data_IF_128734483419
#
_entry.id   IF_128734483419
#
_cell.length_a   1.000
_cell.length_b   1.000
_cell.length_c   1.000
_cell.angle_alpha   90.00
_cell.angle_beta   90.00
_cell.angle_gamma   90.00
#
_symmetry.space_group_name_H-M   'P 1'
#
loop_
_entity.id
_entity.type
_entity.pdbx_description
1 polymer ?
#
# COMPACT_ATOMS: atom_id res chain seq x y z
N UNK A 1 -17.02 -8.83 0.76
CA UNK A 1 -16.70 -7.30 0.35
C UNK A 1 -15.86 -6.31 1.69
N UNK A 2 -17.13 -5.96 2.17
CA UNK A 2 -16.79 -5.02 3.13
C UNK A 2 -15.03 -4.66 3.64
N UNK A 3 -14.48 -6.30 4.58
CA UNK A 3 -13.16 -6.11 4.60
C UNK A 3 -12.18 -6.10 3.82
N UNK A 4 -12.48 -6.16 2.31
CA UNK A 4 -11.21 -6.17 1.46
C UNK A 4 -11.47 -4.92 0.77
N UNK A 5 -12.64 -3.88 1.10
CA UNK A 5 -12.71 -2.52 0.68
C UNK A 5 -12.96 -1.56 1.82
N UNK A 6 -12.78 -2.30 3.03
CA UNK A 6 -12.32 -1.20 4.57
C UNK A 6 -11.40 -0.86 4.58
N UNK A 7 -9.86 -1.50 4.20
CA UNK A 7 -8.54 -1.47 4.19
C UNK A 7 -8.06 0.39 4.48
N UNK A 8 -9.45 0.99 3.69
CA UNK A 8 -9.61 2.76 4.49
C UNK A 8 -9.67 2.56 5.56
N UNK A 9 -9.13 2.67 6.62
CA UNK A 9 -8.50 3.18 7.87
C UNK A 9 -10.08 3.04 8.80
N UNK A 10 -10.17 1.56 9.01
CA UNK A 10 -10.58 1.38 10.36
C UNK A 10 -9.93 1.23 11.41
N UNK A 11 -9.29 2.84 11.72
CA UNK A 11 -8.55 2.81 13.48
C UNK A 11 -9.83 3.08 14.62
N UNK A 12 -10.92 2.55 14.37
CA UNK A 12 -11.98 2.15 15.50
C UNK A 12 -12.59 0.70 16.00
N UNK A 13 -11.03 -0.03 16.06
CA UNK A 13 -11.83 -1.70 17.19
C UNK A 13 -11.12 -1.38 18.37
N UNK A 14 -11.16 -0.09 19.41
CA UNK A 14 -11.86 -0.55 20.45
C UNK A 14 -12.48 0.40 21.34
N UNK A 15 -13.48 0.44 21.17
CA UNK A 15 -15.09 1.33 21.56
C UNK A 15 -15.76 -0.21 21.83
N UNK A 16 -15.50 -0.87 22.49
CA UNK A 16 -16.78 -1.71 23.63
C UNK A 16 -16.27 -2.17 24.66
N UNK A 17 -15.86 -1.46 25.53
CA UNK A 17 -16.37 -1.69 27.05
C UNK A 17 -16.14 -0.66 27.71
N UNK A 18 -17.03 0.36 28.44
CA UNK A 18 -17.19 1.34 29.10
C UNK A 18 -18.29 2.18 28.94
N UNK A 19 -19.26 2.15 29.67
CA UNK A 19 -20.52 2.89 30.07
C UNK A 19 -20.20 4.02 30.88
N UNK A 20 -19.92 5.12 30.82
CA UNK A 20 -19.91 6.27 31.61
C UNK A 20 -19.73 7.38 31.07
N UNK A 21 -21.53 8.27 31.18
CA UNK A 21 -20.72 10.23 30.74
C UNK A 21 -19.48 10.60 31.11
N UNK A 22 -18.82 10.92 30.25
CA UNK A 22 -17.92 11.66 30.48
C UNK A 22 -17.39 12.58 29.38
N UNK A 23 -16.72 13.70 29.46
CA UNK A 23 -15.71 14.37 28.42
C UNK A 23 -15.09 14.01 27.41
N UNK A 24 -15.80 14.39 25.74
CA UNK A 24 -14.74 13.89 25.16
C UNK A 24 -13.16 13.96 25.10
N UNK A 25 -12.33 13.52 25.81
CA UNK A 25 -11.19 13.64 26.57
C UNK A 25 -10.33 13.68 24.45
N UNK A 26 -9.35 15.38 24.52
CA UNK A 26 -9.20 15.70 23.81
C UNK A 26 -7.75 14.79 23.26
N UNK A 27 -7.30 13.53 23.54
CA UNK A 27 -6.98 12.35 23.04
C UNK A 27 -8.11 11.33 21.80
N UNK A 28 -10.08 11.67 22.27
CA UNK A 28 -10.54 11.08 21.01
C UNK A 28 -10.88 11.83 20.03
N UNK A 29 -10.88 13.08 20.51
CA UNK A 29 -11.16 14.14 19.29
C UNK A 29 -10.13 14.67 18.68
N UNK A 30 -8.58 14.16 18.56
CA UNK A 30 -7.72 13.85 17.93
C UNK A 30 -7.51 12.73 16.86
N UNK A 31 -7.72 11.39 17.58
CA UNK A 31 -8.25 10.25 16.53
C UNK A 31 -9.06 10.60 15.62
N UNK A 32 -10.13 10.90 16.42
CA UNK A 32 -11.20 11.20 15.43
C UNK A 32 -11.30 12.64 14.49
N UNK A 33 -10.46 13.25 14.41
CA UNK A 33 -10.07 14.41 13.67
C UNK A 33 -9.34 13.63 12.12
N UNK A 34 -8.17 12.62 12.25
CA UNK A 34 -7.52 12.26 11.20
C UNK A 34 -8.50 11.56 10.42
N UNK A 35 -9.19 10.95 11.07
CA UNK A 35 -10.23 9.37 10.59
C UNK A 35 -11.47 10.12 9.84
N UNK A 36 -11.87 11.16 9.98
CA UNK A 36 -12.94 12.07 9.73
C UNK A 36 -12.20 13.57 9.02
N UNK A 37 -10.85 13.55 8.78
CA UNK A 37 -10.15 14.35 7.82
C UNK A 37 -10.06 12.78 5.84
N UNK A 38 -9.55 12.01 6.42
CA UNK A 38 -9.56 11.23 5.98
C UNK A 38 -10.81 10.83 5.26
N UNK A 39 -12.14 10.37 5.96
CA UNK A 39 -13.49 10.07 5.70
C UNK A 39 -13.72 11.46 4.76
N UNK A 40 -13.85 12.49 4.54
CA UNK A 40 -14.02 13.96 3.92
C UNK A 40 -13.52 13.73 2.84
N UNK A 41 -12.36 13.60 2.65
CA UNK A 41 -11.41 13.75 1.43
C UNK A 41 -11.60 12.57 0.29
N UNK A 42 -12.15 11.17 0.89
CA UNK A 42 -12.50 10.22 0.10
C UNK A 42 -13.99 10.76 -0.08
N UNK A 43 -14.67 11.18 0.41
CA UNK A 43 -16.36 11.69 0.08
C UNK A 43 -16.43 12.43 -1.12
N UNK A 44 -15.63 13.45 -0.97
CA UNK A 44 -15.60 14.80 -2.01
C UNK A 44 -14.43 14.05 -3.37
N UNK A 45 -13.41 12.73 -3.07
CA UNK A 45 -12.69 12.11 -4.23
C UNK A 45 -14.44 11.32 -5.01
N UNK A 46 -15.01 10.76 -4.06
CA UNK A 46 -15.88 9.90 -4.57
C UNK A 46 -17.04 10.49 -5.73
N UNK A 47 -17.41 12.11 -5.14
CA UNK A 47 -18.52 13.07 -5.43
C UNK A 47 -17.78 13.58 -7.19
N UNK A 48 -16.72 14.05 -6.67
CA UNK A 48 -15.95 13.97 -8.11
C UNK A 48 -16.11 13.62 -9.17
N UNK A 49 -15.58 11.93 -8.90
CA UNK A 49 -15.59 10.86 -9.40
C UNK A 49 -16.95 10.38 -10.05
N UNK A 50 -18.09 10.39 -9.45
CA UNK A 50 -19.46 9.89 -9.77
C UNK A 50 -20.29 11.24 -10.71
N UNK A 51 -19.58 12.28 -10.63
CA UNK A 51 -20.42 13.03 -11.67
C UNK A 51 -19.42 13.00 -12.64
N UNK A 52 -18.26 12.92 -12.82
CA UNK A 52 -17.24 13.02 -14.09
C UNK A 52 -17.61 11.10 -14.87
N UNK A 53 -17.08 10.22 -14.41
CA UNK A 53 -16.89 9.21 -14.60
C UNK A 53 -18.03 8.44 -14.93
N UNK A 54 -18.69 7.12 -16.12
CA UNK A 54 -20.07 6.84 -16.32
C UNK A 54 -18.83 5.09 -15.39
N UNK A 55 -17.87 4.78 -15.69
CA UNK A 55 -17.48 3.71 -15.33
C UNK A 55 -17.61 3.29 -13.56
N UNK A 56 -16.87 4.56 -13.70
CA UNK A 56 -16.89 4.93 -11.58
C UNK A 56 -18.15 4.74 -11.06
N UNK A 57 -19.37 5.73 -11.72
CA UNK A 57 -20.68 5.25 -11.19
C UNK A 57 -21.07 3.66 -11.38
N UNK A 58 -20.78 3.44 -12.98
CA UNK A 58 -21.08 1.80 -13.01
C UNK A 58 -20.35 1.08 -11.68
N UNK A 59 -18.95 0.74 -11.42
CA UNK A 59 -18.55 0.47 -10.56
C UNK A 59 -18.64 0.49 -9.29
N UNK A 60 -19.22 1.66 -8.51
CA UNK A 60 -20.24 1.96 -7.27
C UNK A 60 -21.37 1.14 -7.30
N UNK A 61 -22.33 1.02 -8.05
CA UNK A 61 -23.18 0.52 -8.01
C UNK A 61 -23.52 -0.78 -7.84
N UNK A 62 -22.00 -1.67 -8.86
CA UNK A 62 -21.58 -3.14 -8.82
C UNK A 62 -21.37 -3.30 -7.28
N UNK A 63 -20.21 -2.53 -6.77
CA UNK A 63 -19.72 -2.76 -5.59
C UNK A 63 -21.18 -2.67 -4.69
N UNK A 64 -22.19 -1.94 -4.56
CA UNK A 64 -23.16 -1.38 -3.16
C UNK A 64 -24.18 -3.05 -3.80
N UNK A 65 -24.57 -3.73 -5.30
CA UNK A 65 -24.72 -4.43 -5.04
C UNK A 65 -24.41 -5.79 -4.64
N UNK A 66 -23.35 -6.06 -4.85
CA UNK A 66 -22.10 -7.17 -4.04
C UNK A 66 -22.34 -6.97 -2.55
N UNK A 67 -22.23 -5.78 -2.05
CA UNK A 67 -22.23 -5.50 -0.41
C UNK A 67 -23.59 -5.90 0.21
N UNK A 68 -24.54 -5.96 -0.53
CA UNK A 68 -25.84 -6.43 -0.42
C UNK A 68 -26.06 -7.67 -0.23
N UNK A 69 -25.62 -8.61 -1.27
CA UNK A 69 -25.45 -10.22 -1.20
C UNK A 69 -23.99 -10.95 -0.51
N UNK A 70 -24.80 -11.61 0.87
CA UNK A 70 -23.92 -12.63 1.56
C UNK A 70 -22.69 -13.61 1.01
N UNK A 71 -23.48 -13.65 -0.19
CA UNK A 71 -22.59 -14.59 -1.14
C UNK A 71 -21.00 -13.80 -1.48
N UNK A 72 -21.21 -12.26 -1.64
CA UNK A 72 -20.13 -11.58 -1.85
C UNK A 72 -19.02 -12.03 -0.65
N UNK A 73 -19.37 -11.43 0.86
CA UNK A 73 -18.91 -11.38 1.47
C UNK A 73 -18.13 -13.23 1.94
N UNK A 74 -18.87 -14.52 1.57
CA UNK A 74 -18.24 -15.60 1.82
C UNK A 74 -17.22 -15.55 0.39
N UNK A 75 -17.11 -15.11 -0.92
CA UNK A 75 -16.66 -14.75 -1.87
C UNK A 75 -14.96 -14.34 -1.47
N UNK A 76 -15.11 -13.23 -0.75
CA UNK A 76 -13.87 -12.63 -0.42
C UNK A 76 -13.40 -12.94 0.99
N UNK A 77 -13.84 -13.34 1.69
CA UNK A 77 -13.63 -14.28 2.97
C UNK A 77 -12.52 -15.66 2.70
N UNK A 78 -13.22 -16.54 1.18
CA UNK A 78 -12.77 -17.82 0.85
C UNK A 78 -11.14 -16.93 0.32
N UNK A 79 -11.34 -16.27 -0.71
CA UNK A 79 -10.34 -15.67 -1.35
C UNK A 79 -9.15 -15.11 0.02
N UNK A 80 -9.28 -14.28 0.81
CA UNK A 80 -8.55 -13.94 2.23
C UNK A 80 -7.86 -15.22 2.67
N UNK A 81 -8.84 -16.39 2.96
CA UNK A 81 -8.00 -17.56 3.45
C UNK A 81 -7.26 -18.49 2.75
N UNK A 82 -7.17 -18.08 1.30
CA UNK A 82 -6.62 -18.52 -0.14
C UNK A 82 -5.17 -17.48 -0.02
N UNK A 83 -5.00 -16.48 0.29
CA UNK A 83 -4.11 -15.17 -0.21
C UNK A 83 -2.99 -15.39 1.61
N UNK A 84 -3.97 -15.88 2.48
CA UNK A 84 -3.16 -16.00 3.99
C UNK A 84 -2.44 -17.96 3.89
N UNK A 85 -2.59 -18.63 3.04
CA UNK A 85 -2.36 -19.75 2.86
C UNK A 85 -1.62 -20.18 1.47
N UNK A 86 -0.69 -18.73 0.83
CA UNK A 86 -0.41 -18.57 -0.39
C UNK A 86 0.34 -20.16 -0.88
N UNK A 87 0.06 -21.23 -2.02
CA UNK A 87 0.54 -22.28 -2.62
C UNK A 87 1.58 -21.74 -3.60
N UNK A 88 2.31 -22.51 -3.61
CA UNK A 88 3.48 -22.59 -4.93
C UNK A 88 3.02 -22.25 -6.14
N UNK A 89 1.80 -22.98 -6.24
CA UNK A 89 1.25 -22.14 -8.07
C UNK A 89 0.62 -21.24 -8.03
N UNK A 90 -0.20 -20.14 -6.80
CA UNK A 90 -0.74 -19.34 -6.70
C UNK A 90 0.60 -17.91 -7.15
N UNK A 91 1.67 -18.46 -6.11
CA UNK A 91 2.82 -17.34 -6.28
C UNK A 91 3.63 -17.18 -7.64
N UNK A 92 3.07 -18.23 -8.07
CA UNK A 92 4.05 -18.89 -9.85
C UNK A 92 2.77 -17.87 -10.98
N UNK A 93 1.60 -18.10 -10.35
CA UNK A 93 0.91 -17.12 -11.05
C UNK A 93 0.49 -15.45 -10.85
N UNK A 94 0.56 -15.07 -9.72
CA UNK A 94 1.26 -13.55 -9.51
C UNK A 94 2.14 -13.31 -9.98
N UNK A 95 3.60 -14.10 -9.95
CA UNK A 95 4.36 -13.78 -10.85
C UNK A 95 4.37 -13.54 -12.07
N UNK A 96 3.55 -14.29 -12.56
CA UNK A 96 2.99 -13.82 -14.34
C UNK A 96 2.69 -12.39 -14.73
N UNK A 97 1.54 -12.56 -13.57
CA UNK A 97 0.82 -11.34 -13.60
C UNK A 97 1.75 -10.35 -13.89
N UNK A 98 2.86 -9.67 -13.08
CA UNK A 98 3.69 -8.69 -12.68
C UNK A 98 4.70 -8.68 -13.57
N UNK A 99 4.87 -9.74 -14.49
CA UNK A 99 5.69 -9.75 -15.51
C UNK A 99 4.80 -8.93 -16.80
N UNK A 100 3.86 -9.16 -16.95
CA UNK A 100 3.06 -8.23 -18.24
C UNK A 100 2.90 -6.66 -17.55
N UNK A 101 2.72 -6.01 -16.26
CA UNK A 101 2.83 -5.01 -15.73
C UNK A 101 4.04 -4.20 -16.38
N UNK A 102 5.68 -5.12 -16.59
CA UNK A 102 6.70 -4.21 -16.92
C UNK A 102 7.18 -4.90 -18.47
N UNK A 103 6.76 -4.56 -19.46
CA UNK A 103 7.57 -5.70 -20.79
C UNK A 103 9.04 -5.77 -20.85
N UNK A 104 9.69 -5.18 -19.84
CA UNK A 104 11.14 -4.85 -19.76
C UNK A 104 11.35 -6.25 -18.74
N UNK A 105 10.58 -7.12 -18.12
CA UNK A 105 10.91 -7.48 -17.13
C UNK A 105 11.40 -9.17 -17.34
N UNK A 106 11.80 -9.62 -18.12
CA UNK A 106 12.06 -11.51 -18.72
C UNK A 106 12.90 -11.75 -18.10
N UNK A 107 13.63 -11.46 -16.84
CA UNK A 107 14.60 -12.08 -15.87
C UNK A 107 14.57 -11.84 -14.45
N UNK A 108 13.15 -11.62 -14.05
CA UNK A 108 13.15 -10.92 -12.48
C UNK A 108 12.80 -12.33 -11.83
N UNK A 109 13.05 -12.24 -10.53
CA UNK A 109 12.15 -13.02 -9.29
C UNK A 109 11.00 -12.69 -8.68
N UNK A 110 9.65 -12.81 -8.67
CA UNK A 110 8.44 -12.09 -8.20
C UNK A 110 8.17 -13.06 -7.28
N UNK A 111 8.00 -12.32 -5.85
CA UNK A 111 6.59 -13.14 -4.95
C UNK A 111 5.54 -11.54 -4.82
N UNK A 112 4.08 -12.38 -4.84
CA UNK A 112 3.30 -11.24 -4.75
C UNK A 112 3.31 -11.30 -2.54
N UNK A 113 2.86 -10.06 -2.28
CA UNK A 113 3.16 -9.78 -0.19
C UNK A 113 4.03 -9.45 -0.22
N UNK A 114 5.31 -9.20 -1.17
CA UNK A 114 6.59 -9.38 -0.80
C UNK A 114 7.38 -7.92 -1.60
N UNK A 115 8.22 -7.33 -0.37
CA UNK A 115 8.71 -6.29 -0.40
C UNK A 115 10.28 -6.60 -0.95
N UNK A 116 10.67 -6.01 -2.40
CA UNK A 116 11.50 -6.03 -3.78
C UNK A 116 12.54 -5.12 -3.97
N UNK A 117 14.29 -5.04 -3.98
CA UNK A 117 14.41 -4.06 -4.49
C UNK A 117 15.53 -4.92 -5.21
N UNK A 118 15.73 -4.08 -6.72
CA UNK A 118 16.53 -4.84 -7.26
C UNK A 118 17.22 -3.85 -8.66
N UNK A 119 18.76 -4.64 -8.14
CA UNK A 119 19.69 -3.66 -9.03
C UNK A 119 20.03 -4.18 -10.28
N UNK A 120 20.18 -3.76 -11.26
CA UNK A 120 20.60 -3.81 -12.76
C UNK A 120 22.18 -3.77 -12.26
N UNK A 121 23.03 -4.13 -13.58
CA UNK A 121 24.04 -4.16 -13.93
C UNK A 121 25.62 -3.90 -12.91
N UNK A 122 25.13 -4.96 -11.96
CA UNK A 122 27.06 -5.39 -11.37
C UNK A 122 26.50 -6.67 -11.03
N UNK A 123 28.02 -7.50 -11.80
CA UNK A 123 28.03 -8.65 -11.33
C UNK A 123 28.82 -9.15 -9.96
N UNK A 124 27.58 -9.84 -9.04
CA UNK A 124 27.01 -10.32 -9.73
C UNK A 124 25.66 -10.05 -8.64
N UNK A 125 24.49 -10.11 -9.60
CA UNK A 125 23.49 -9.10 -9.52
C UNK A 125 22.96 -8.83 -8.11
N UNK A 126 23.16 -8.11 -7.61
CA UNK A 126 22.47 -7.65 -6.11
C UNK A 126 21.14 -7.50 -6.53
N UNK A 127 20.48 -9.04 -6.06
CA UNK A 127 18.93 -8.51 -5.87
C UNK A 127 18.71 -8.54 -4.66
N UNK A 128 17.80 -7.73 -3.87
CA UNK A 128 17.68 -7.87 -2.39
C UNK A 128 16.09 -7.75 -2.27
N UNK A 129 15.65 -9.04 -2.23
CA UNK A 129 14.30 -9.35 -1.67
C UNK A 129 13.55 -9.39 0.19
N UNK A 130 13.35 -8.33 0.15
CA UNK A 130 13.16 -8.16 1.79
C UNK A 130 11.80 -8.84 2.29
N UNK A 131 11.16 -9.82 2.59
CA UNK A 131 10.33 -10.20 3.10
C UNK A 131 10.11 -10.42 4.58
N UNK A 132 9.12 -10.26 5.34
CA UNK A 132 8.70 -10.68 6.98
C UNK A 132 9.45 -12.36 7.05
N UNK A 133 9.83 -12.43 7.76
CA UNK A 133 10.32 -13.71 8.46
C UNK A 133 9.04 -14.45 8.63
N UNK A 134 9.66 -16.21 7.80
CA UNK A 134 8.63 -17.28 8.20
C UNK A 134 8.08 -17.67 8.98
N UNK A 135 8.65 -17.55 10.26
CA UNK A 135 7.98 -17.40 11.75
C UNK A 135 7.04 -16.41 12.47
N UNK A 136 7.37 -15.06 11.49
CA UNK A 136 6.76 -13.82 11.73
C UNK A 136 5.34 -13.69 10.77
N UNK A 137 5.14 -14.64 10.14
CA UNK A 137 3.86 -15.36 9.24
C UNK A 137 4.70 -14.93 7.44
N UNK A 138 5.83 -14.34 7.05
CA UNK A 138 6.16 -14.38 6.17
C UNK A 138 5.87 -15.73 5.38
N UNK A 139 5.47 -15.48 3.96
CA UNK A 139 5.63 -16.17 3.17
C UNK A 139 6.90 -16.96 2.49
N UNK A 140 6.64 -18.32 2.17
CA UNK A 140 8.49 -19.00 1.24
C UNK A 140 8.41 -17.69 -0.26
N UNK A 141 9.50 -17.18 -0.19
CA UNK A 141 10.34 -16.91 -1.14
C UNK A 141 10.28 -18.16 -2.24
N UNK A 142 9.29 -18.40 -3.33
CA UNK A 142 9.31 -19.09 -4.71
C UNK A 142 10.07 -18.78 -5.28
N UNK A 143 11.49 -18.53 -5.24
CA UNK A 143 12.79 -17.61 -5.95
C UNK A 143 13.34 -19.36 -6.25
N UNK A 144 13.59 -20.19 -7.66
CA UNK A 144 14.06 -20.93 -7.56
C UNK A 144 15.80 -19.95 -7.07
N UNK A 145 16.65 -20.81 -6.30
CA UNK A 145 17.85 -20.50 -5.47
C UNK A 145 18.94 -19.77 -6.92
N UNK A 146 18.94 -19.02 -6.61
CA UNK A 146 20.43 -18.64 -8.20
C UNK A 146 21.30 -17.92 -7.30
N UNK A 147 22.59 -18.01 -7.81
CA UNK A 147 23.66 -17.07 -7.04
C UNK A 147 23.77 -16.17 -7.24
N UNK A 148 22.80 -15.11 -7.42
CA UNK A 148 22.62 -13.54 -8.00
C UNK A 148 21.39 -13.22 -7.14
N UNK A 149 21.04 -13.71 -6.31
CA UNK A 149 19.77 -13.27 -5.35
C UNK A 149 20.15 -13.66 -4.16
N UNK A 150 19.87 -12.35 -3.16
CA UNK A 150 19.95 -12.51 -2.19
C UNK A 150 18.50 -12.19 -1.20
N UNK A 151 18.08 -12.95 -0.59
CA UNK A 151 16.52 -12.98 -0.07
C UNK A 151 16.78 -13.14 1.23
N UNK A 152 16.59 -11.56 1.91
CA UNK A 152 16.97 -11.24 3.49
C UNK A 152 15.31 -11.72 3.74
N UNK A 153 15.21 -12.26 4.69
CA UNK A 153 13.86 -12.31 5.81
C UNK A 153 13.83 -11.77 6.58
N UNK A 154 13.39 -10.28 6.57
CA UNK A 154 13.52 -9.03 7.91
C UNK A 154 12.35 -8.22 7.84
N UNK A 155 11.75 -7.86 8.99
CA UNK A 155 10.51 -6.52 9.17
C UNK A 155 11.36 -5.66 8.88
N UNK A 156 10.57 -5.12 7.78
CA UNK A 156 11.30 -3.84 7.05
C UNK A 156 10.85 -2.63 7.80
N UNK A 157 10.16 -2.59 8.77
CA UNK A 157 9.36 -1.65 9.27
C UNK A 157 10.46 -1.51 11.18
N UNK A 158 11.15 -2.45 11.21
CA UNK A 158 12.25 -2.28 12.09
C UNK A 158 13.54 -1.53 11.36
N UNK A 159 13.85 -0.80 10.25
CA UNK A 159 14.84 -0.61 9.62
C UNK A 159 15.00 0.97 10.14
N UNK A 160 15.00 1.42 11.56
CA UNK A 160 15.24 2.66 12.15
C UNK A 160 16.25 3.40 11.38
N UNK A 161 17.33 2.62 11.36
CA UNK A 161 18.66 3.81 10.61
C UNK A 161 18.18 4.33 9.33
N UNK A 162 17.66 3.23 7.98
CA UNK A 162 17.30 3.35 6.88
C UNK A 162 16.51 4.29 7.18
N UNK A 163 15.62 4.64 7.63
CA UNK A 163 14.79 5.70 8.28
C UNK A 163 14.87 6.74 9.29
N UNK A 164 16.15 7.09 8.87
CA UNK A 164 16.42 8.13 9.84
C UNK A 164 17.11 8.31 11.01
N UNK A 165 16.65 7.33 11.94
CA UNK A 165 16.76 6.93 13.18
C UNK A 165 18.08 6.96 13.78
N UNK A 166 19.37 7.86 14.33
CA UNK A 166 20.21 7.88 14.48
C UNK A 166 20.19 7.03 16.15
N UNK A 167 19.22 6.56 17.04
CA UNK A 167 19.42 5.92 18.22
C UNK A 167 17.82 5.59 18.47
N UNK A 168 17.26 4.46 18.90
CA UNK A 168 15.98 4.10 19.25
C UNK A 168 15.76 4.58 20.46
N UNK A 169 14.82 4.88 21.22
CA UNK A 169 14.65 5.34 22.38
C UNK A 169 14.77 4.18 23.11
N UNK A 170 15.52 4.18 24.67
CA UNK A 170 15.54 2.94 25.21
C UNK A 170 14.18 2.65 26.06
N UNK A 171 13.26 3.10 26.10
CA UNK A 171 12.03 3.02 26.54
C UNK A 171 10.90 2.10 25.81
N UNK A 172 11.51 2.28 24.66
CA UNK A 172 10.87 1.93 23.22
C UNK A 172 10.76 0.21 23.77
N UNK A 173 9.43 -0.48 23.93
CA UNK A 173 9.04 -1.91 23.84
C UNK A 173 10.09 -2.95 22.96
N UNK A 174 10.25 -2.12 21.27
CA UNK A 174 11.02 -2.87 20.77
C UNK A 174 12.11 -2.68 20.52
N UNK A 175 12.82 -1.98 21.62
CA UNK A 175 13.98 -1.28 21.01
C UNK A 175 15.22 -2.80 20.68
N UNK A 176 15.38 -3.44 21.32
CA UNK A 176 16.01 -4.66 20.66
C UNK A 176 15.74 -4.93 20.12
N UNK A 177 14.72 -5.03 18.87
CA UNK A 177 14.19 -5.75 17.83
C UNK A 177 14.25 -4.74 16.46
N UNK A 178 14.88 -3.76 16.77
CA UNK A 178 15.15 -2.86 15.99
C UNK A 178 16.63 -3.26 14.89
N UNK A 179 16.55 -3.61 13.70
CA UNK A 179 17.60 -3.67 13.02
C UNK A 179 18.64 -2.74 12.61
N UNK A 180 20.02 -2.98 12.78
CA UNK A 180 21.19 -2.51 12.42
C UNK A 180 20.60 -1.69 10.68
N UNK A 181 21.41 -0.46 10.50
CA UNK A 181 21.28 0.08 9.18
C UNK A 181 21.63 -1.65 7.84
N UNK A 182 20.63 -1.77 7.15
CA UNK A 182 20.68 -2.00 5.63
C UNK A 182 20.96 -1.95 4.77
N UNK A 183 21.14 -0.80 4.53
CA UNK A 183 21.04 0.40 3.30
C UNK A 183 22.27 1.36 3.22
N UNK A 184 22.91 1.56 2.71
CA UNK A 184 24.15 2.82 2.44
C UNK A 184 23.77 3.18 1.00
N UNK A 185 24.74 4.48 1.13
CA UNK A 185 24.08 5.87 -0.03
C UNK A 185 24.68 5.20 -1.48
N UNK A 186 25.57 3.77 -1.32
CA UNK A 186 26.10 3.36 -2.87
C UNK A 186 24.89 1.96 -3.07
N UNK A 187 23.94 1.82 -2.25
CA UNK A 187 23.09 1.25 -2.75
C UNK A 187 21.79 1.48 -3.07
N UNK A 188 22.44 1.17 -4.72
CA UNK A 188 21.23 2.07 -5.93
C UNK A 188 20.64 0.67 -6.85
N UNK A 189 19.26 1.17 -6.36
CA UNK A 189 18.22 -0.05 -7.23
C UNK A 189 17.26 0.31 -8.79
N UNK A 190 17.43 -0.58 -9.60
CA UNK A 190 16.80 0.06 -11.18
C UNK A 190 15.23 -0.32 -11.13
N UNK A 191 15.22 -0.53 -9.89
CA UNK A 191 13.71 -1.54 -9.99
C UNK A 191 13.10 -1.99 -8.56
N UNK A 192 12.16 -1.25 -8.26
CA UNK A 192 11.48 -1.38 -6.45
C UNK A 192 10.22 -1.95 -6.72
N UNK A 193 9.81 -3.28 -5.89
CA UNK A 193 8.31 -3.42 -5.51
C UNK A 193 7.90 -3.16 -3.85
N UNK A 194 6.60 -2.06 -4.14
CA UNK A 194 6.29 -2.32 -2.93
C UNK A 194 4.58 -2.96 -2.85
N UNK A 195 5.12 -3.89 -2.73
CA UNK A 195 3.68 -5.23 -2.38
C UNK A 195 3.66 -5.70 -0.92
N UNK A 196 4.38 -5.22 -0.03
CA UNK A 196 4.15 -5.70 0.98
C UNK A 196 2.84 -5.12 2.28
N UNK A 197 2.29 -6.26 2.61
CA UNK A 197 0.80 -5.95 3.03
C UNK A 197 0.96 -6.92 4.25
N UNK A 198 0.16 -5.99 5.44
CA UNK A 198 0.27 -6.35 6.97
C UNK A 198 -0.60 -7.52 6.71
N UNK A 199 0.09 -9.09 7.15
CA UNK A 199 -0.58 -10.08 6.91
C UNK A 199 -1.91 -10.03 8.42
N UNK A 200 -2.40 -10.74 8.45
CA UNK A 200 -4.00 -11.00 9.70
C UNK A 200 -3.52 -11.54 10.24
N UNK A 201 -2.54 -12.89 10.15
CA UNK A 201 -2.01 -14.02 11.03
C UNK A 201 -0.84 -13.03 11.85
N UNK A 202 -0.29 -12.23 11.44
CA UNK A 202 0.87 -11.54 12.22
C UNK A 202 0.10 -11.00 13.45
N UNK A 203 0.86 -11.98 14.91
CA UNK A 203 0.52 -11.13 16.29
C UNK A 203 1.77 -9.93 16.05
N UNK A 204 1.28 -8.77 16.41
CA UNK A 204 2.09 -7.71 16.73
C UNK A 204 1.17 -6.50 17.94
N UNK A 205 2.19 -6.10 18.51
CA UNK A 205 2.36 -5.21 19.96
C UNK A 205 1.55 -4.46 19.67
N UNK A 206 0.93 -4.40 20.79
CA UNK A 206 -0.51 -2.98 20.82
C UNK A 206 -0.55 -1.86 20.44
N UNK A 207 1.08 -1.39 20.88
CA UNK A 207 1.22 0.21 20.33
C UNK A 207 1.49 0.44 18.86
N UNK A 208 1.52 -0.55 17.88
CA UNK A 208 1.78 -0.42 16.65
C UNK A 208 0.16 -0.94 15.69
N UNK A 209 -0.05 -1.45 16.20
CA UNK A 209 -1.57 -2.31 15.48
C UNK A 209 -2.14 -1.37 14.58
N UNK A 210 -2.33 -0.68 14.89
CA UNK A 210 -3.29 0.48 14.38
C UNK A 210 -2.74 1.23 13.20
N UNK A 211 -1.25 1.27 13.52
CA UNK A 211 -0.65 1.84 12.60
C UNK A 211 0.59 1.49 11.90
N UNK A 212 0.89 0.28 12.10
CA UNK A 212 1.11 -0.96 11.23
C UNK A 212 1.02 -0.73 9.37
N UNK A 213 0.18 -0.56 9.29
CA UNK A 213 -0.18 -0.78 7.38
C UNK A 213 0.46 1.26 7.00
N UNK A 214 0.59 2.09 7.84
CA UNK A 214 1.05 3.15 7.48
C UNK A 214 2.55 3.03 7.79
N UNK A 215 3.18 2.91 8.92
CA UNK A 215 4.64 2.29 8.69
C UNK A 215 4.95 1.54 7.59
N UNK A 216 4.57 0.51 6.96
CA UNK A 216 4.97 -0.17 6.28
C UNK A 216 5.01 0.18 5.09
N UNK A 217 3.59 0.92 4.68
CA UNK A 217 3.81 1.67 3.62
C UNK A 217 4.53 2.61 3.23
N UNK A 218 5.14 3.72 4.69
CA UNK A 218 6.13 4.55 4.16
C UNK A 218 7.55 4.08 4.05
N UNK A 219 7.94 2.94 5.28
CA UNK A 219 9.09 2.18 4.59
C UNK A 219 9.34 1.77 3.37
N UNK A 220 8.49 1.26 2.85
CA UNK A 220 8.24 0.98 1.74
C UNK A 220 8.71 2.38 0.45
N UNK A 221 7.96 2.85 0.51
CA UNK A 221 7.83 4.36 -0.29
C UNK A 221 9.44 4.62 -0.03
N UNK A 222 9.57 4.94 1.12
CA UNK A 222 11.14 6.32 1.75
C UNK A 222 12.37 5.28 0.79
N UNK A 223 12.43 3.66 1.41
CA UNK A 223 13.80 3.20 0.89
C UNK A 223 13.79 3.20 -0.49
N UNK A 224 12.56 2.57 -0.92
CA UNK A 224 12.80 2.38 -2.38
C UNK A 224 12.95 3.87 -3.22
N UNK A 225 12.94 4.95 -3.13
CA UNK A 225 12.92 5.80 -3.48
C UNK A 225 13.90 6.28 -3.05
N UNK A 226 14.70 6.91 -2.44
CA UNK A 226 15.66 6.81 -1.86
C UNK A 226 17.15 6.67 -2.43
N UNK A 227 16.81 5.01 -2.85
CA UNK A 227 17.61 4.11 -3.14
C UNK A 227 17.35 3.96 -4.33
N UNK A 228 16.41 4.85 -5.40
CA UNK A 228 16.44 4.54 -6.35
C UNK A 228 17.39 5.32 -7.93
N UNK A 229 17.68 4.45 -8.41
CA UNK A 229 18.85 5.38 -9.46
C UNK A 229 17.81 5.86 -10.22
N UNK A 230 17.84 7.31 -11.05
CA UNK A 230 17.87 8.33 -11.93
C UNK A 230 17.10 7.52 -12.94
N UNK A 231 15.85 7.34 -13.39
CA UNK A 231 15.81 6.96 -14.83
C UNK A 231 15.02 5.15 -13.88
N UNK A 232 15.01 4.72 -13.09
CA UNK A 232 14.40 3.52 -12.48
C UNK A 232 12.93 3.23 -12.57
N UNK A 233 12.40 2.75 -12.04
CA UNK A 233 11.14 2.27 -12.09
C UNK A 233 10.61 1.71 -10.56
N UNK A 234 9.15 1.63 -9.97
CA UNK A 234 8.47 1.85 -9.40
C UNK A 234 7.43 1.24 -9.66
N UNK A 235 6.57 -0.01 -8.50
CA UNK A 235 5.51 -0.55 -8.90
C UNK A 235 5.33 -0.62 -7.52
N UNK A 236 4.04 0.03 -7.00
CA UNK A 236 3.20 -0.03 -5.69
C UNK A 236 1.97 -0.68 -6.00
N UNK A 237 1.47 -1.46 -5.08
CA UNK A 237 0.57 -1.91 -4.67
C UNK A 237 -0.32 -0.85 -3.72
N UNK A 238 -1.65 -0.60 -4.52
CA UNK A 238 -2.49 0.38 -4.40
C UNK A 238 -4.03 -0.19 -3.98
N UNK A 239 -4.72 0.23 -3.12
CA UNK A 239 -5.73 -0.38 -2.38
C UNK A 239 -7.05 1.11 -3.04
N UNK A 240 -8.15 0.84 -3.79
CA UNK A 240 -8.86 1.53 -4.42
C UNK A 240 -8.09 2.75 -5.00
N UNK A 241 -8.08 3.20 -6.53
CA UNK A 241 -7.56 4.78 -7.11
C UNK A 241 -8.07 5.78 -6.22
N UNK A 242 -9.41 5.40 -6.10
CA UNK A 242 -10.12 6.71 -5.59
C UNK A 242 -10.24 7.40 -3.89
N UNK A 243 -8.94 6.04 -3.11
CA UNK A 243 -9.22 6.34 -1.64
C UNK A 243 -7.78 7.59 -1.51
N UNK A 244 -7.86 8.24 -0.53
CA UNK A 244 -7.19 9.63 -0.33
C UNK A 244 -5.59 9.27 -0.56
N UNK A 245 -5.13 7.96 0.12
CA UNK A 245 -3.67 7.59 0.49
C UNK A 245 -3.11 7.51 -0.80
N UNK A 246 -4.08 6.42 -2.03
CA UNK A 246 -3.67 6.50 -3.47
C UNK A 246 -3.42 7.85 -4.27
N UNK A 247 -4.34 8.24 -4.03
CA UNK A 247 -4.36 9.74 -4.30
C UNK A 247 -3.44 10.30 -4.46
N UNK A 248 -2.92 11.12 -2.60
CA UNK A 248 -1.62 11.38 -2.86
C UNK A 248 -0.32 11.17 -3.19
N UNK A 249 -0.50 9.59 -3.64
CA UNK A 249 0.37 8.57 -3.73
C UNK A 249 0.95 9.08 -5.39
N UNK A 250 -0.49 9.10 -6.04
CA UNK A 250 -0.27 8.87 -7.49
C UNK A 250 0.26 10.95 -7.91
N UNK A 251 -0.48 11.32 -7.31
CA UNK A 251 -0.07 12.62 -7.02
C UNK A 251 1.23 12.99 -6.93
N UNK A 252 1.90 12.41 -6.07
CA UNK A 252 3.34 12.98 -5.59
C UNK A 252 4.41 12.64 -6.85
N UNK A 253 3.90 11.01 -7.26
CA UNK A 253 4.93 10.41 -8.17
C UNK A 253 4.95 11.00 -9.22
N UNK A 254 3.52 11.69 -9.66
CA UNK A 254 3.40 12.32 -10.87
C UNK A 254 4.44 13.99 -11.19
N UNK A 255 4.79 14.32 -9.60
CA UNK A 255 5.59 15.64 -9.76
C UNK A 255 6.89 14.96 -10.39
N UNK A 256 7.71 14.07 -10.48
CA UNK A 256 8.92 13.28 -10.42
C UNK A 256 9.35 12.52 -11.80
N UNK A 257 7.95 11.54 -12.19
CA UNK A 257 7.87 10.38 -12.81
C UNK A 257 6.55 10.22 -13.64
N UNK A 258 7.34 9.25 -14.60
CA UNK A 258 6.01 8.68 -15.62
C UNK A 258 5.14 7.75 -15.07
N UNK A 259 3.86 8.56 -14.52
CA UNK A 259 2.73 7.61 -13.61
C UNK A 259 1.91 6.49 -14.90
N UNK A 260 1.63 5.42 -14.11
CA UNK A 260 0.67 4.72 -14.43
C UNK A 260 -0.22 4.12 -13.91
N UNK A 261 -1.53 3.40 -13.56
CA UNK A 261 -2.10 2.51 -12.95
C UNK A 261 -2.09 1.23 -13.73
N UNK A 262 -2.30 0.20 -13.66
CA UNK A 262 -2.36 -1.21 -14.01
C UNK A 262 -3.38 -1.65 -13.14
N UNK A 263 -4.58 -2.34 -13.72
CA UNK A 263 -5.36 -3.19 -13.03
C UNK A 263 -5.24 -4.90 -13.93
N UNK A 264 -4.38 -5.35 -12.97
CA UNK A 264 -4.80 -7.04 -13.39
C UNK A 264 -5.83 -7.62 -13.77
N UNK A 265 -6.28 -7.84 -15.06
CA UNK A 265 -7.75 -8.71 -15.63
C UNK A 265 -7.86 -9.82 -15.44
N UNK A 266 -7.14 -10.74 -15.37
CA UNK A 266 -7.08 -12.52 -15.17
C UNK A 266 -7.17 -12.50 -13.59
N UNK A 267 -6.39 -12.22 -12.34
CA UNK A 267 -6.27 -12.19 -11.04
C UNK A 267 -6.79 -10.97 -10.75
N UNK A 268 -7.44 -11.09 -9.01
CA UNK A 268 -7.85 -9.72 -8.47
C UNK A 268 -8.77 -8.51 -9.29
N UNK A 269 -9.16 -9.12 -10.31
CA UNK A 269 -9.68 -8.09 -11.32
C UNK A 269 -11.23 -7.24 -10.77
N UNK A 270 -11.81 -8.71 -9.68
CA UNK A 270 -12.69 -8.18 -8.55
C UNK A 270 -12.54 -7.51 -7.49
N UNK A 271 -11.39 -7.48 -7.33
CA UNK A 271 -10.49 -6.99 -6.04
C UNK A 271 -10.64 -5.04 -6.46
N UNK A 272 -10.31 -4.30 -5.22
CA UNK A 272 -9.87 -3.01 -5.20
C UNK A 272 -8.22 -3.00 -5.22
N UNK A 273 -7.55 -3.80 -5.17
CA UNK A 273 -6.27 -3.57 -5.64
C UNK A 273 -5.38 -3.08 -6.73
N UNK A 274 -4.67 -2.44 -6.97
CA UNK A 274 -4.27 -2.29 -9.04
C UNK A 274 -2.78 -2.10 -8.57
N UNK A 275 -1.71 -1.79 -9.09
CA UNK A 275 -0.26 -1.05 -9.28
C UNK A 275 -0.23 0.45 -9.69
N UNK A 276 0.16 1.12 -9.15
CA UNK A 276 0.81 2.20 -9.65
C UNK A 276 2.33 1.85 -10.08
N UNK A 277 2.72 2.25 -11.45
CA UNK A 277 3.81 1.75 -12.36
C UNK A 277 4.55 3.10 -12.37
N UNK A 278 5.23 3.96 -11.55
CA UNK A 278 5.94 5.03 -11.89
C UNK A 278 7.63 4.58 -12.28
N UNK A 279 7.87 5.03 -13.69
CA UNK A 279 9.14 4.80 -14.51
C UNK A 279 9.80 6.14 -14.57
N UNK A 280 10.83 6.02 -15.06
CA UNK A 280 11.82 7.66 -15.70
C UNK A 280 11.63 8.43 -14.26
N UNK A 281 12.15 7.34 -13.34
CA UNK A 281 11.94 8.30 -11.94
C UNK A 281 12.69 9.28 -12.06
N UNK A 282 12.84 10.69 -11.54
CA UNK A 282 13.73 11.25 -10.94
C UNK A 282 14.15 11.42 -9.69
N UNK A 283 14.82 10.34 -9.31
CA UNK A 283 15.07 10.35 -7.67
C UNK A 283 15.56 10.98 -6.58
N UNK A 284 16.60 12.68 -7.26
CA UNK A 284 17.16 13.51 -7.08
C UNK A 284 15.93 14.87 -7.11
N UNK A 285 14.96 14.37 -7.92
CA UNK A 285 14.70 15.36 -7.78
C UNK A 285 13.66 16.92 -6.27
N UNK A 286 13.83 17.62 -6.79
CA UNK A 286 13.61 18.05 -4.86
C UNK A 286 12.19 17.57 -4.25
N UNK A 287 11.06 17.37 -4.95
CA UNK A 287 9.84 16.53 -5.11
C UNK A 287 9.89 15.30 -4.40
N UNK A 288 10.87 14.59 -5.35
CA UNK A 288 11.08 13.12 -4.40
C UNK A 288 11.82 13.20 -3.27
N UNK A 289 12.96 14.08 -2.86
CA UNK A 289 13.47 14.07 -2.07
C UNK A 289 12.68 14.33 -0.64
N UNK A 290 11.74 15.26 -0.64
CA UNK A 290 10.48 16.15 0.11
C UNK A 290 9.79 14.91 0.72
N UNK A 291 9.32 13.89 -0.98
CA UNK A 291 8.04 12.83 -0.69
C UNK A 291 9.06 12.19 0.34
N UNK A 292 10.46 11.47 0.52
CA UNK A 292 11.19 10.65 1.24
C UNK A 292 11.29 11.25 2.48
N UNK A 293 11.42 12.46 2.98
CA UNK A 293 11.73 13.06 4.38
C UNK A 293 10.08 13.22 4.74
N UNK A 294 8.96 13.46 4.24
CA UNK A 294 7.55 13.18 4.58
C UNK A 294 7.52 11.87 5.35
N UNK A 295 7.68 10.48 4.18
CA UNK A 295 6.75 9.24 4.95
C UNK A 295 8.07 8.91 5.85
N UNK A 296 9.56 9.39 6.06
CA UNK A 296 10.62 9.06 7.37
C UNK A 296 10.02 9.94 8.40
N UNK A 297 9.41 11.19 8.52
CA UNK A 297 8.56 11.62 9.54
C UNK A 297 7.31 10.97 9.95
N UNK A 298 6.40 10.37 9.10
CA UNK A 298 5.43 9.94 9.45
C UNK A 298 5.46 8.79 9.42
N UNK A 299 6.47 7.70 9.29
CA UNK A 299 6.91 6.48 9.90
C UNK A 299 7.41 6.89 11.29
N UNK A 300 7.87 7.53 12.08
CA UNK A 300 9.18 8.04 12.69
C UNK A 300 7.99 8.71 13.87
N UNK A 301 6.77 8.83 13.33
CA UNK A 301 5.68 9.62 14.44
C UNK A 301 5.01 8.17 14.91
N UNK A 302 4.77 7.27 13.44
CA UNK A 302 4.03 6.07 13.88
C UNK A 302 4.86 4.92 14.55
N UNK A 303 5.88 4.93 14.67
CA UNK A 303 6.93 4.14 15.53
C UNK A 303 7.06 4.88 16.88
N UNK A 304 7.15 5.46 17.41
CA UNK A 304 7.69 6.61 18.48
C UNK A 304 6.54 7.62 19.34
N UNK A 305 5.64 8.06 18.35
CA UNK A 305 4.25 8.81 18.94
C UNK A 305 3.45 7.88 19.40
N UNK A 306 2.57 8.41 19.77
CA UNK A 306 0.78 8.15 20.26
C UNK A 306 0.34 8.28 18.95
N UNK A 307 -0.52 7.67 18.80
CA UNK A 307 -1.98 7.79 17.92
C UNK A 307 -2.33 9.34 17.44
N UNK A 308 -2.54 10.14 18.61
CA UNK A 308 -2.83 11.71 18.51
C UNK A 308 -1.58 12.60 17.49
N UNK A 309 -0.27 11.91 18.43
CA UNK A 309 0.99 12.76 17.36
C UNK A 309 0.97 12.37 16.23
N UNK A 310 0.87 10.95 15.58
CA UNK A 310 0.69 10.74 14.30
C UNK A 310 -0.55 11.20 13.58
N UNK A 311 -1.34 11.18 14.41
CA UNK A 311 -2.88 11.86 13.52
C UNK A 311 -2.68 13.53 13.26
N UNK A 312 -2.32 14.17 14.16
CA UNK A 312 -1.77 15.55 13.87
C UNK A 312 -1.08 15.59 12.88
N UNK A 313 0.20 14.93 12.77
CA UNK A 313 1.27 15.14 11.86
C UNK A 313 0.56 15.01 10.50
N UNK A 314 -0.08 13.82 10.48
CA UNK A 314 -0.82 13.24 9.27
C UNK A 314 -1.58 14.22 8.20
N UNK A 315 -2.84 14.85 9.33
CA UNK A 315 -3.35 16.05 8.96
C UNK A 315 -3.04 16.96 8.94
N UNK A 316 -1.91 17.77 9.54
CA UNK A 316 -0.68 18.73 9.04
C UNK A 316 0.47 19.00 7.58
N UNK A 317 0.21 17.78 7.47
CA UNK A 317 1.23 17.49 6.37
C UNK A 317 0.27 17.24 5.11
N UNK A 318 -0.92 16.74 5.23
CA UNK A 318 -1.79 16.21 3.94
C UNK A 318 -2.25 17.76 2.96
N UNK A 319 -2.12 17.98 1.89
CA UNK A 319 -3.15 18.64 1.04
C UNK A 319 -4.58 18.91 1.78
N UNK A 320 -5.35 19.56 1.85
CA UNK A 320 -6.40 19.95 1.52
C UNK A 320 -7.22 19.29 0.10
N UNK A 321 -8.00 18.73 0.56
CA UNK A 321 -8.57 18.23 -1.08
C UNK A 321 -9.32 19.02 -1.89
N UNK A 322 -10.07 19.77 -1.60
CA UNK A 322 -10.52 20.94 -2.42
C UNK A 322 -9.23 20.75 -3.55
N UNK A 323 -7.93 21.68 -2.77
CA UNK A 323 -6.84 22.13 -3.77
C UNK A 323 -6.42 20.54 -4.94
N UNK A 324 -6.21 19.53 -4.07
CA UNK A 324 -6.10 18.47 -4.89
C UNK A 324 -6.84 18.14 -5.76
N UNK A 325 -8.10 17.98 -5.65
CA UNK A 325 -9.20 17.79 -6.95
C UNK A 325 -8.89 18.85 -8.05
N UNK A 326 -8.49 20.70 -7.74
CA UNK A 326 -8.85 21.21 -8.91
C UNK A 326 -7.59 21.11 -9.58
N UNK A 327 -6.03 20.79 -8.54
CA UNK A 327 -4.71 20.84 -9.33
C UNK A 327 -4.46 19.32 -10.30
N UNK A 328 -5.20 18.13 -9.65
CA UNK A 328 -4.94 16.63 -10.24
C UNK A 328 -6.36 15.87 -10.86
N UNK A 329 -7.03 16.45 -9.96
CA UNK A 329 -9.23 15.94 -10.40
C UNK A 329 -8.97 14.97 -11.49
N UNK A 330 -8.48 16.01 -13.16
CA UNK A 330 -8.21 15.38 -13.94
C UNK A 330 -7.37 14.14 -14.57
N UNK A 331 -6.38 14.77 -13.65
CA UNK A 331 -5.01 13.76 -13.95
C UNK A 331 -5.55 11.76 -13.61
N UNK A 332 -6.11 12.36 -12.15
CA UNK A 332 -6.80 11.46 -11.11
C UNK A 332 -7.77 10.76 -12.18
N UNK A 333 -8.42 10.94 -12.91
CA UNK A 333 -9.43 10.32 -14.00
C UNK A 333 -9.17 9.96 -15.19
N UNK A 334 -7.66 10.79 -15.72
CA UNK A 334 -7.11 9.80 -16.55
C UNK A 334 -6.61 8.53 -16.34
N UNK A 335 -5.45 8.54 -15.12
CA UNK A 335 -5.31 7.36 -14.45
C UNK A 335 -6.03 6.73 -13.98
N UNK A 336 -7.42 6.47 -13.56
CA UNK A 336 -7.63 5.56 -12.65
C UNK A 336 -8.79 4.44 -14.05
N UNK A 337 -9.41 5.98 -15.11
CA UNK A 337 -10.08 5.37 -15.95
C UNK A 337 -10.32 3.87 -16.31
N UNK A 338 -9.32 3.01 -16.61
CA UNK A 338 -8.55 1.60 -17.18
C UNK A 338 -9.19 0.71 -15.81
N UNK A 339 -8.78 1.29 -14.87
CA UNK A 339 -8.62 0.50 -13.77
C UNK A 339 -10.24 0.48 -13.31
N UNK A 340 -11.05 1.48 -13.22
CA UNK A 340 -12.13 1.05 -12.83
C UNK A 340 -12.92 0.28 -13.91
N UNK A 341 -12.70 0.47 -15.08
CA UNK A 341 -13.53 -0.19 -16.00
C UNK A 341 -13.25 -1.81 -15.85
N UNK A 342 -12.13 -2.09 -15.74
CA UNK A 342 -11.45 -3.48 -15.75
C UNK A 342 -12.54 -3.81 -14.31
N UNK A 343 -12.22 -3.25 -13.58
CA UNK A 343 -13.06 -3.60 -11.94
C UNK A 343 -14.75 -3.83 -12.48
N UNK A 344 -15.34 -2.59 -12.51
CA UNK A 344 -16.47 -2.93 -13.36
C UNK A 344 -16.82 -4.06 -14.00
N UNK A 345 -16.39 -4.17 -15.04
CA UNK A 345 -16.72 -5.41 -15.86
C UNK A 345 -16.16 -6.76 -15.29
N UNK A 346 -15.20 -6.75 -14.47
CA UNK A 346 -14.90 -8.16 -13.28
C UNK A 346 -16.21 -8.02 -12.57
N UNK A 347 -16.43 -7.58 -12.05
CA UNK A 347 -17.73 -7.35 -11.15
C UNK A 347 -19.25 -7.65 -11.44
N UNK A 348 -19.24 -7.25 -12.90
CA UNK A 348 -20.73 -7.32 -13.81
C UNK A 348 -20.77 -8.55 -13.85
N UNK A 349 -19.69 -9.59 -13.87
CA UNK A 349 -19.52 -11.01 -14.43
C UNK A 349 -19.36 -11.43 -13.39
N UNK A 350 -19.07 -11.29 -11.73
CA UNK A 350 -19.26 -11.90 -10.61
C UNK A 350 -20.68 -13.07 -10.33
N UNK A 351 -20.30 -13.91 -9.72
CA UNK A 351 -21.68 -14.82 -9.35
C UNK A 351 -22.48 -14.76 -8.69
N UNK A 352 -22.11 -13.36 -7.53
CA UNK A 352 -22.49 -12.79 -6.31
C UNK A 352 -23.16 -11.17 -6.50
N UNK A 353 -22.88 -10.76 -7.92
CA UNK A 353 -23.62 -9.56 -8.41
C UNK A 353 -24.45 -9.62 -9.62
N UNK A 354 -24.52 -10.95 -10.05
CA UNK A 354 -25.53 -11.72 -11.51
C UNK A 354 -26.72 -12.22 -10.30
N UNK A 355 -27.77 -11.67 -10.32
CA UNK A 355 -28.68 -12.35 -10.21
C UNK A 355 -28.93 -13.55 -10.40
N UNK A 356 -29.09 -14.50 -10.12
CA UNK A 356 -29.42 -15.84 -10.48
C UNK A 356 -30.57 -16.00 -10.78
N UNK A 357 -30.89 -16.23 -12.20
CA UNK A 357 -32.21 -16.44 -13.07
C UNK A 357 -32.97 -17.72 -11.99
N UNK A 358 -34.11 -16.97 -11.04
CA UNK A 358 -34.60 -18.11 -10.94
C UNK A 358 -35.61 -19.27 -12.22
#
# INVERSE_FOLDING_TARGET
MKADMENTSTYSSVLSQGGGETEVDDTTMAIRAYDQAVKHACNQIRLYLLERIPNFRTLTDLKEKGWNNPAGDHHFAKQRRQADRCSEKQASYFFNMMRVAHRRSSTYAWHPGLFSIARWNTTPWLRLALSVPLDKGGHKALLRRHPSIDIEFIDITMLGADMGVASIPPAHPDTHEFLPQKLYAGDVFDLAICDGQVLRTHSRAAYRESREPARLTMTQLAISLEHMKPGGTMLVLLHKVESWKSVLILRTFCGFSDVKVFKPTRAHATRSSCYMVASNIQSQHEDAIRAIQRWKQLWKAATFGTEVEFGRLAVSLDPDVEDVLEDFGMRLVELGEEAWETQAHALAKAPFVRETRA
#
